data_IF_416202741972
#
_entry.id   IF_416202741972
#
_cell.length_a   1.000
_cell.length_b   1.000
_cell.length_c   1.000
_cell.angle_alpha   90.00
_cell.angle_beta   90.00
_cell.angle_gamma   90.00
#
_symmetry.space_group_name_H-M   'P 1'
#
loop_
_entity.id
_entity.type
_entity.pdbx_description
1 polymer ?
#
# COMPACT_ATOMS: atom_id res chain seq x y z
N UNK A 1 11.17 -5.10 -2.06
CA UNK A 1 10.00 -4.55 -2.07
C UNK A 1 10.29 -3.14 -1.27
N UNK A 2 10.15 -2.06 -2.23
CA UNK A 2 10.72 -0.73 -2.22
C UNK A 2 9.60 -0.02 -0.82
N UNK A 3 7.80 -0.12 -1.18
CA UNK A 3 6.57 0.01 -0.19
C UNK A 3 6.66 -0.51 0.91
N UNK A 4 6.37 0.19 1.77
CA UNK A 4 6.18 -0.13 3.37
C UNK A 4 5.06 -0.13 3.85
N UNK A 5 4.10 -0.77 5.31
CA UNK A 5 3.10 -0.53 6.11
C UNK A 5 3.11 1.10 6.09
N UNK A 6 2.13 2.29 5.32
CA UNK A 6 1.81 3.05 6.21
C UNK A 6 2.12 4.50 4.82
N UNK A 7 2.22 3.51 3.85
CA UNK A 7 2.86 4.38 3.06
C UNK A 7 1.35 4.55 2.09
N UNK A 8 1.25 5.71 1.49
CA UNK A 8 0.10 6.55 0.90
C UNK A 8 0.53 5.94 -0.81
N UNK A 9 -0.18 5.29 -1.63
CA UNK A 9 -0.12 5.24 -2.75
C UNK A 9 -1.18 4.98 -3.52
N UNK A 10 -0.72 5.31 -4.71
CA UNK A 10 -1.57 5.74 -6.34
C UNK A 10 -1.65 4.35 -6.97
N UNK A 11 -2.72 4.02 -7.47
CA UNK A 11 -3.08 2.77 -8.52
C UNK A 11 -2.96 3.13 -9.72
N UNK A 12 -1.67 2.33 -10.30
CA UNK A 12 -1.33 3.00 -11.45
C UNK A 12 -1.95 2.00 -12.93
N UNK A 13 -2.17 1.10 -12.04
CA UNK A 13 -2.61 0.01 -13.15
C UNK A 13 -3.57 -0.72 -12.66
N UNK A 14 -4.76 -1.56 -13.46
CA UNK A 14 -5.73 -2.26 -12.83
C UNK A 14 -7.00 -2.23 -13.01
N UNK A 15 -8.12 -2.61 -12.16
CA UNK A 15 -9.70 -2.22 -11.89
C UNK A 15 -9.58 -0.74 -11.16
N UNK A 16 -9.12 -0.52 -10.34
CA UNK A 16 -8.88 0.59 -9.00
C UNK A 16 -7.98 1.27 -9.84
N UNK A 17 -7.21 1.69 -11.25
CA UNK A 17 -6.22 2.57 -11.42
C UNK A 17 -7.10 4.38 -11.15
N UNK A 18 -5.91 4.94 -10.26
CA UNK A 18 -6.16 6.33 -9.66
C UNK A 18 -6.81 6.35 -8.95
N UNK A 19 -7.14 5.00 -8.12
CA UNK A 19 -7.13 5.37 -6.58
C UNK A 19 -6.42 5.44 -5.96
N UNK A 20 -6.50 6.61 -4.69
CA UNK A 20 -5.18 6.57 -3.95
C UNK A 20 -6.09 5.62 -2.62
N UNK A 21 -4.12 5.61 -1.35
CA UNK A 21 -5.21 4.80 -0.28
C UNK A 21 -4.09 4.25 0.18
N UNK A 22 -3.84 4.06 1.44
CA UNK A 22 -3.04 3.54 2.45
C UNK A 22 -2.27 2.18 2.70
N UNK A 23 -1.08 1.80 2.63
CA UNK A 23 -0.74 0.57 2.68
C UNK A 23 -0.97 0.15 4.06
N UNK A 24 -2.22 -0.81 4.36
CA UNK A 24 -2.60 -1.26 5.77
C UNK A 24 -1.35 -2.60 5.58
N UNK A 25 -1.07 -3.45 4.83
CA UNK A 25 -0.17 -3.97 4.87
C UNK A 25 0.90 -4.47 3.61
N UNK A 26 2.69 -4.94 3.89
CA UNK A 26 2.50 -5.31 3.06
C UNK A 26 2.98 -7.09 2.95
N UNK A 27 3.50 -7.29 1.64
CA UNK A 27 3.52 -8.70 1.77
C UNK A 27 4.77 -8.97 0.78
N UNK A 28 5.91 -8.71 1.42
CA UNK A 28 7.25 -8.80 0.33
C UNK A 28 7.55 -10.21 -0.12
N UNK A 29 6.79 -11.56 0.43
CA UNK A 29 7.53 -13.03 0.20
C UNK A 29 6.45 -12.62 -1.04
N UNK A 30 5.35 -12.48 -1.35
CA UNK A 30 4.33 -12.55 -2.63
C UNK A 30 4.32 -11.16 -3.42
N UNK A 31 5.18 -9.97 -3.08
CA UNK A 31 5.58 -9.09 -4.10
C UNK A 31 4.62 -8.51 -4.47
N UNK A 32 2.98 -8.15 -2.80
CA UNK A 32 2.01 -7.83 -3.06
C UNK A 32 2.24 -6.60 -2.14
N UNK A 33 1.04 -6.02 -2.09
CA UNK A 33 0.61 -5.07 -0.88
C UNK A 33 -0.92 -5.28 -0.61
N UNK A 34 -1.63 -4.58 0.28
CA UNK A 34 -2.98 -4.77 0.83
C UNK A 34 -3.09 -3.39 1.22
N UNK A 35 -3.80 -2.38 0.10
CA UNK A 35 -4.25 -0.95 0.09
C UNK A 35 -5.29 -0.65 0.79
N UNK A 36 -5.99 0.24 1.77
CA UNK A 36 -7.44 0.35 2.24
C UNK A 36 -8.11 1.12 0.94
N UNK A 37 -9.30 0.31 0.71
CA UNK A 37 -10.49 0.50 -0.35
C UNK A 37 -10.18 0.36 -1.54
N UNK A 38 -9.23 -0.40 -2.41
CA UNK A 38 -8.40 -1.39 -3.29
C UNK A 38 -8.57 -2.62 -2.95
N UNK A 39 -9.26 -3.32 -4.36
CA UNK A 39 -9.28 -4.72 -4.83
C UNK A 39 -9.94 -4.77 -3.71
N UNK A 40 -11.19 -4.67 -3.73
CA UNK A 40 -12.74 -5.02 -2.41
C UNK A 40 -12.81 -6.21 -2.95
N UNK A 41 -13.23 -7.32 -2.38
CA UNK A 41 -13.78 -8.48 -2.53
C UNK A 41 -14.83 -8.40 -1.29
N UNK A 42 -15.97 -8.86 -1.97
CA UNK A 42 -17.40 -9.61 -1.12
C UNK A 42 -16.40 -10.47 -0.55
N UNK A 43 -16.37 -11.25 0.80
CA UNK A 43 -16.47 -12.35 1.46
C UNK A 43 -17.80 -12.94 2.23
N UNK A 44 -17.98 -13.96 2.09
CA UNK A 44 -19.35 -15.09 2.96
C UNK A 44 -18.30 -15.08 4.16
N UNK A 45 -18.59 -14.93 5.10
CA UNK A 45 -17.76 -14.93 6.29
C UNK A 45 -19.21 -15.89 7.57
N UNK A 46 -18.93 -16.94 7.54
CA UNK A 46 -19.57 -17.59 8.87
C UNK A 46 -18.74 -17.21 10.11
N UNK A 47 -20.35 -16.54 10.67
CA UNK A 47 -20.30 -16.48 12.19
C UNK A 47 -19.24 -16.85 13.08
N UNK A 48 -18.16 -16.74 14.20
CA UNK A 48 -16.73 -17.78 14.10
C UNK A 48 -17.06 -17.31 16.19
N UNK A 49 -18.05 -15.89 16.50
CA UNK A 49 -17.88 -15.99 17.52
C UNK A 49 -19.57 -14.92 18.16
N UNK A 50 -19.74 -15.21 18.96
CA UNK A 50 -21.43 -14.67 19.54
C UNK A 50 -21.38 -13.55 19.22
N UNK A 51 -20.33 -12.70 19.25
CA UNK A 51 -20.60 -11.11 19.12
C UNK A 51 -20.00 -10.40 17.47
N UNK A 52 -20.08 -11.74 16.95
CA UNK A 52 -19.40 -10.75 15.43
C UNK A 52 -20.67 -11.47 14.61
N UNK A 53 -21.45 -10.18 13.67
CA UNK A 53 -22.69 -10.49 13.00
C UNK A 53 -21.72 -11.12 11.40
N UNK A 54 -22.15 -13.05 11.55
CA UNK A 54 -22.07 -13.20 9.94
C UNK A 54 -22.42 -12.83 8.85
N UNK A 55 -21.80 -12.71 7.98
CA UNK A 55 -22.73 -12.38 5.95
C UNK A 55 -21.63 -11.92 5.00
N UNK A 56 -22.05 -11.05 4.20
CA UNK A 56 -21.24 -10.70 3.56
C UNK A 56 -20.45 -9.41 4.11
N UNK A 57 -19.47 -9.79 4.32
CA UNK A 57 -17.91 -8.67 4.65
C UNK A 57 -17.27 -7.68 3.27
N UNK A 58 -16.86 -7.10 3.33
CA UNK A 58 -16.19 -6.89 2.49
C UNK A 58 -14.27 -6.19 3.04
N UNK A 59 -13.56 -6.84 2.06
CA UNK A 59 -12.32 -7.28 2.55
C UNK A 59 -11.31 -6.43 1.48
N UNK A 60 -9.98 -5.62 1.32
CA UNK A 60 -9.32 -5.36 1.01
C UNK A 60 -8.37 -6.68 0.51
N UNK A 61 -8.11 -6.73 -0.41
CA UNK A 61 -7.50 -7.63 -1.21
C UNK A 61 -6.23 -7.37 -1.53
N UNK A 62 -5.40 -8.36 -2.23
CA UNK A 62 -3.65 -7.88 -2.16
C UNK A 62 -4.20 -7.48 -3.86
N UNK A 63 -2.97 -6.00 -3.91
CA UNK A 63 -2.62 -5.95 -5.01
C UNK A 63 -0.74 -5.87 -5.22
N UNK A 64 -1.04 -6.61 -6.43
CA UNK A 64 0.80 -6.21 -6.96
C UNK A 64 1.63 -4.88 -6.60
N UNK A 65 2.88 -4.83 -6.10
CA UNK A 65 3.61 -3.97 -5.92
C UNK A 65 3.77 -3.20 -6.59
N UNK A 66 3.78 -3.56 -8.46
CA UNK A 66 4.32 -3.05 -9.25
C UNK A 66 3.21 -2.04 -9.99
N UNK A 67 2.15 -2.66 -9.47
CA UNK A 67 0.61 -1.55 -9.76
C UNK A 67 -0.18 -0.46 -9.18
N UNK A 68 1.31 -0.20 -7.99
CA UNK A 68 0.97 1.03 -7.15
C UNK A 68 2.46 1.73 -7.11
N UNK A 69 2.05 3.05 -7.06
CA UNK A 69 3.50 4.20 -6.70
C UNK A 69 3.01 5.01 -5.74
N UNK A 70 4.03 5.43 -4.73
CA UNK A 70 4.21 6.04 -3.58
C UNK A 70 3.12 7.59 -4.29
N UNK A 71 2.96 8.18 -3.23
CA UNK A 71 2.66 9.64 -3.44
C UNK A 71 2.89 9.95 -2.06
N UNK A 72 3.69 11.13 -2.91
CA UNK A 72 4.12 12.34 -1.79
C UNK A 72 4.08 13.81 -2.03
N UNK A 73 3.11 14.33 -1.16
CA UNK A 73 2.60 15.55 -1.23
C UNK A 73 1.92 15.77 -2.48
N UNK A 74 1.02 14.85 -2.82
CA UNK A 74 -0.34 14.89 -3.65
C UNK A 74 0.53 14.13 -4.83
N UNK A 75 1.83 13.81 -5.23
CA UNK A 75 2.22 13.71 -6.60
C UNK A 75 2.89 12.71 -6.41
N UNK A 76 2.48 11.33 -7.35
CA UNK A 76 3.03 10.03 -7.82
C UNK A 76 4.90 9.98 -7.78
N UNK A 77 5.25 9.22 -7.13
CA UNK A 77 6.88 9.32 -7.31
C UNK A 77 7.21 8.42 -6.99
N UNK A 78 8.98 8.16 -7.29
CA UNK A 78 9.53 6.68 -7.27
C UNK A 78 10.12 6.66 -6.18
N UNK A 79 10.11 5.72 -5.48
CA UNK A 79 11.39 5.62 -4.14
C UNK A 79 12.61 5.43 -4.68
N UNK A 80 13.71 6.26 -4.03
CA UNK A 80 15.26 5.93 -3.91
C UNK A 80 15.23 5.72 -2.96
N UNK A 81 16.80 5.99 -2.52
CA UNK A 81 17.72 5.91 -1.43
C UNK A 81 18.91 6.61 -1.25
N UNK A 82 19.21 7.30 -0.22
CA UNK A 82 20.06 8.27 0.36
C UNK A 82 20.83 7.55 1.73
N UNK A 83 22.05 8.14 1.48
CA UNK A 83 23.08 7.79 2.93
C UNK A 83 23.18 9.12 3.41
N UNK A 84 22.70 9.14 4.37
CA UNK A 84 22.80 10.75 5.59
C UNK A 84 24.56 10.32 5.96
N UNK A 85 24.47 11.27 6.65
CA UNK A 85 26.31 11.63 7.08
C UNK A 85 26.39 10.57 8.34
N UNK A 86 25.73 10.50 8.91
CA UNK A 86 25.59 9.36 10.46
C UNK A 86 25.75 7.63 9.74
N UNK A 87 25.50 7.96 8.20
CA UNK A 87 25.57 6.07 7.87
C UNK A 87 24.41 5.63 7.24
N UNK A 88 23.34 6.04 8.16
CA UNK A 88 21.81 5.49 7.89
C UNK A 88 21.13 5.51 5.94
N UNK A 89 21.11 4.63 5.98
CA UNK A 89 19.89 3.96 4.48
C UNK A 89 18.71 4.73 4.93
N UNK A 90 18.26 6.12 3.86
CA UNK A 90 16.69 6.39 3.98
C UNK A 90 16.54 6.22 2.47
N UNK A 91 15.07 6.14 2.91
CA UNK A 91 14.11 6.15 1.51
C UNK A 91 14.21 7.97 0.89
N UNK A 92 14.02 7.99 -0.63
CA UNK A 92 13.70 9.41 -0.45
C UNK A 92 12.57 9.06 -1.52
N UNK A 93 11.71 10.44 -1.69
CA UNK A 93 10.85 10.89 -3.00
C UNK A 93 11.72 10.88 -4.28
N UNK A 94 11.90 10.43 -5.82
CA UNK A 94 12.95 10.60 -5.93
C UNK A 94 12.11 11.95 -7.02
N UNK A 95 11.22 12.59 -6.78
CA UNK A 95 10.94 14.21 -7.32
C UNK A 95 11.17 14.87 -6.55
N UNK A 96 11.13 14.83 -5.47
CA UNK A 96 11.30 15.97 -4.46
C UNK A 96 12.60 15.79 -3.55
N UNK A 97 13.36 15.03 -3.35
CA UNK A 97 14.44 14.39 -2.74
C UNK A 97 14.37 14.54 -1.62
N UNK A 98 13.02 14.68 -0.79
CA UNK A 98 12.61 14.50 0.51
C UNK A 98 12.53 12.97 1.28
N UNK A 99 13.19 12.78 2.38
CA UNK A 99 13.26 11.79 3.16
C UNK A 99 11.54 11.06 3.22
N UNK A 100 11.28 9.83 3.04
CA UNK A 100 9.99 9.49 3.43
C UNK A 100 10.42 7.79 4.25
N UNK A 101 9.45 8.21 5.49
CA UNK A 101 9.56 6.87 5.97
C UNK A 101 9.33 5.91 6.03
#
# INVERSE_FOLDING_TARGET
>A
MKLKKGDTVLVIAGKDKGKEGEIIRALPRENKVVVSGVNIAKKHQKQTKQTMQGGIIDRDMPVHASNVMLVHKGKPTRVGYKIQEDGTKVRIAKSTGEVIS
#
